data_IF_410602004117
#
_entry.id   IF_410602004117
#
_cell.length_a   1.000
_cell.length_b   1.000
_cell.length_c   1.000
_cell.angle_alpha   90.00
_cell.angle_beta   90.00
_cell.angle_gamma   90.00
#
_symmetry.space_group_name_H-M   'P 1'
#
loop_
_entity.id
_entity.type
_entity.pdbx_description
1 polymer ?
#
# COMPACT_ATOMS: atom_id res chain seq x y z
N UNK A 1 13.90 23.50 3.17
CA UNK A 1 14.21 23.17 1.43
C UNK A 1 15.53 22.59 1.51
N UNK A 2 15.31 21.30 1.12
CA UNK A 2 16.67 20.57 1.59
C UNK A 2 17.53 20.92 0.18
N UNK A 3 18.82 20.83 0.66
CA UNK A 3 20.03 21.35 -0.28
C UNK A 3 20.17 20.38 -1.52
N UNK A 4 20.78 21.01 -2.31
CA UNK A 4 21.14 20.84 -4.01
C UNK A 4 21.76 19.49 -4.13
N UNK A 5 22.49 19.36 -2.87
CA UNK A 5 23.63 18.51 -2.60
C UNK A 5 22.71 16.96 -2.07
N UNK A 6 21.53 17.31 -0.63
CA UNK A 6 20.57 15.71 -0.39
C UNK A 6 19.45 15.88 -1.69
N UNK A 7 19.11 16.83 -2.81
CA UNK A 7 18.15 15.96 -3.73
C UNK A 7 19.67 15.40 -4.97
N UNK A 8 20.70 15.51 -4.60
CA UNK A 8 21.48 15.13 -6.00
C UNK A 8 21.96 13.06 -5.21
N UNK A 9 21.78 13.23 -3.87
CA UNK A 9 22.04 11.65 -2.79
C UNK A 9 20.97 11.16 -2.87
N UNK A 10 19.79 12.05 -3.08
CA UNK A 10 18.79 11.24 -2.67
C UNK A 10 18.15 10.49 -4.49
N UNK A 11 18.51 11.23 -5.35
CA UNK A 11 18.45 10.49 -6.70
C UNK A 11 19.46 10.02 -7.30
N UNK A 12 20.60 9.55 -6.61
CA UNK A 12 21.56 8.61 -6.39
C UNK A 12 21.17 7.84 -5.52
N UNK A 13 20.87 7.33 -4.48
CA UNK A 13 20.24 6.33 -4.05
C UNK A 13 19.42 5.92 -4.29
N UNK A 14 18.27 6.46 -5.76
CA UNK A 14 16.91 6.39 -5.99
C UNK A 14 17.62 5.14 -7.37
N UNK A 15 18.59 5.66 -7.81
CA UNK A 15 19.19 5.24 -9.02
C UNK A 15 19.82 3.44 -8.83
N UNK A 16 20.38 4.10 -7.95
CA UNK A 16 21.40 2.33 -7.24
C UNK A 16 20.55 1.51 -6.82
N UNK A 17 19.57 2.19 -5.84
CA UNK A 17 18.45 1.33 -5.17
C UNK A 17 17.87 0.70 -6.45
N UNK A 18 17.00 1.67 -7.45
CA UNK A 18 16.05 0.85 -8.35
C UNK A 18 17.36 -0.29 -9.27
N UNK A 19 18.40 -0.16 -9.15
CA UNK A 19 19.23 -1.23 -9.54
C UNK A 19 19.88 -2.33 -9.13
N UNK A 20 18.93 -2.56 -7.59
CA UNK A 20 19.31 -3.82 -6.71
C UNK A 20 18.15 -4.47 -7.57
N UNK A 21 16.71 -3.52 -6.92
CA UNK A 21 15.47 -4.36 -7.39
C UNK A 21 15.71 -4.60 -8.60
N UNK A 22 16.27 -4.04 -9.83
CA UNK A 22 16.44 -4.77 -10.75
C UNK A 22 17.33 -6.19 -11.27
N UNK A 23 18.16 -6.06 -10.34
CA UNK A 23 19.04 -7.12 -10.65
C UNK A 23 18.70 -8.52 -9.94
N UNK A 24 18.02 -8.20 -8.94
CA UNK A 24 17.36 -9.29 -7.60
C UNK A 24 16.93 -10.65 -8.88
N UNK A 25 17.54 -11.91 -9.12
CA UNK A 25 17.80 -12.55 -9.85
C UNK A 25 16.52 -13.98 -9.06
N UNK A 26 15.75 -14.03 -7.83
CA UNK A 26 14.84 -14.92 -7.40
C UNK A 26 14.03 -14.31 -6.79
N UNK A 27 12.72 -14.47 -6.22
CA UNK A 27 11.90 -13.77 -5.18
C UNK A 27 12.43 -14.32 -3.64
N UNK A 28 13.57 -14.56 -3.68
CA UNK A 28 14.35 -14.66 -2.08
C UNK A 28 15.14 -13.73 -2.52
N UNK A 29 15.90 -13.18 -3.54
CA UNK A 29 16.19 -11.82 -3.28
C UNK A 29 15.65 -10.42 -3.28
N UNK A 30 14.64 -10.74 -3.70
CA UNK A 30 13.14 -9.37 -3.51
C UNK A 30 13.13 -9.71 -1.93
N UNK A 31 12.82 -10.58 -1.40
CA UNK A 31 12.42 -10.42 -0.08
C UNK A 31 13.80 -10.17 0.92
N UNK A 32 14.86 -10.08 0.59
CA UNK A 32 15.93 -9.86 1.03
C UNK A 32 15.94 -8.18 1.24
N UNK A 33 15.91 -7.81 -0.24
CA UNK A 33 15.89 -6.69 -0.22
C UNK A 33 14.58 -5.35 0.42
N UNK A 34 13.45 -6.15 0.28
CA UNK A 34 12.11 -5.89 1.10
C UNK A 34 12.44 -5.95 2.76
N UNK A 35 13.61 -6.66 3.24
CA UNK A 35 14.21 -6.69 4.47
C UNK A 35 15.22 -5.71 4.74
N UNK A 36 15.95 -5.56 3.51
CA UNK A 36 16.48 -4.00 4.05
C UNK A 36 15.96 -2.50 3.87
N UNK A 37 14.81 -2.78 3.14
CA UNK A 37 13.98 -1.68 3.28
C UNK A 37 13.18 -1.70 4.68
N UNK A 38 12.49 -2.41 4.92
CA UNK A 38 11.98 -2.59 6.43
C UNK A 38 13.23 -2.28 7.77
N UNK A 39 14.26 -2.62 7.26
CA UNK A 39 15.35 -1.53 8.52
C UNK A 39 15.82 -0.29 8.04
N UNK A 40 15.48 0.10 7.10
CA UNK A 40 15.56 1.41 6.78
C UNK A 40 16.79 1.80 5.72
N UNK A 41 17.76 0.56 5.60
CA UNK A 41 18.98 0.17 4.43
C UNK A 41 18.78 0.86 3.51
N UNK A 42 17.22 0.55 2.48
CA UNK A 42 17.14 1.04 1.40
C UNK A 42 16.14 2.09 1.58
N UNK A 43 16.00 3.29 0.80
CA UNK A 43 14.73 4.38 1.31
C UNK A 43 13.72 4.15 0.14
N UNK A 44 13.62 3.11 -0.57
CA UNK A 44 12.52 2.76 -1.17
C UNK A 44 12.14 1.89 -2.16
N UNK A 45 11.05 0.93 -2.04
CA UNK A 45 11.07 -0.30 -3.04
C UNK A 45 9.92 -0.03 -3.63
N UNK A 46 9.81 -0.12 -5.04
CA UNK A 46 9.35 -0.42 -6.17
C UNK A 46 8.05 0.09 -6.37
N UNK A 47 7.17 -0.36 -5.31
CA UNK A 47 5.70 0.41 -5.23
C UNK A 47 5.71 1.49 -3.68
N UNK A 48 6.74 1.78 -3.34
CA UNK A 48 6.61 3.11 -2.18
C UNK A 48 7.38 3.88 -2.53
N UNK A 49 7.69 4.74 -2.78
CA UNK A 49 8.61 6.07 -3.00
C UNK A 49 8.68 6.84 -1.55
N UNK A 50 9.72 6.44 -1.11
CA UNK A 50 10.54 7.19 0.06
C UNK A 50 10.30 5.94 1.31
N UNK A 51 11.22 6.26 2.74
CA UNK A 51 11.47 5.22 3.55
C UNK A 51 9.92 4.80 4.04
N UNK A 52 10.29 3.58 5.21
CA UNK A 52 8.96 3.45 5.66
C UNK A 52 8.37 4.25 6.92
N UNK A 53 6.96 4.46 6.29
CA UNK A 53 6.12 5.26 7.63
C UNK A 53 6.63 5.54 8.85
N UNK A 54 6.09 6.87 9.49
CA UNK A 54 6.90 7.11 10.73
C UNK A 54 6.47 6.24 11.99
N UNK A 55 4.76 5.70 11.79
CA UNK A 55 4.11 4.73 12.56
C UNK A 55 4.85 3.59 12.90
N UNK A 56 5.56 2.88 11.63
CA UNK A 56 6.18 1.64 11.53
C UNK A 56 7.65 1.45 12.10
N UNK A 57 8.77 3.29 11.77
CA UNK A 57 9.40 2.97 12.61
C UNK A 57 9.44 3.21 14.34
N UNK A 58 8.40 4.22 14.74
CA UNK A 58 8.03 4.49 16.04
C UNK A 58 7.65 3.65 16.70
N UNK A 59 6.87 2.04 16.36
CA UNK A 59 6.55 1.23 16.75
C UNK A 59 7.38 0.09 16.82
N UNK A 60 8.94 0.52 15.24
CA UNK A 60 10.04 -0.42 15.66
C UNK A 60 9.41 -1.61 15.15
N UNK A 61 8.80 -1.79 14.19
CA UNK A 61 8.28 -2.83 13.27
C UNK A 61 9.54 -3.31 12.35
N UNK A 62 10.47 -2.81 12.25
CA UNK A 62 11.31 -2.80 11.17
C UNK A 62 12.17 -4.11 10.92
N UNK A 63 12.81 -4.77 12.74
CA UNK A 63 13.26 -6.01 12.84
C UNK A 63 12.18 -7.20 12.30
N UNK A 64 10.94 -7.09 12.61
CA UNK A 64 10.18 -8.67 12.44
C UNK A 64 10.20 -8.38 11.23
N UNK A 65 9.30 -7.12 10.68
CA UNK A 65 8.94 -7.46 9.21
C UNK A 65 10.21 -8.07 8.43
N UNK A 66 11.46 -7.67 8.72
CA UNK A 66 12.75 -7.88 7.88
C UNK A 66 13.17 -9.30 8.15
N UNK A 67 12.46 -9.66 9.42
CA UNK A 67 12.77 -11.42 9.59
C UNK A 67 11.39 -12.03 9.13
N UNK A 68 10.38 -11.24 8.90
CA UNK A 68 9.21 -12.14 8.36
C UNK A 68 9.44 -12.39 6.58
N UNK A 69 10.04 -11.29 6.09
CA UNK A 69 10.49 -11.25 4.43
C UNK A 69 11.62 -12.00 4.55
N UNK A 70 12.71 -12.58 5.24
CA UNK A 70 13.73 -13.57 5.07
C UNK A 70 13.42 -14.99 5.58
N UNK A 71 12.11 -14.82 6.17
CA UNK A 71 11.44 -16.19 6.41
C UNK A 71 10.31 -16.39 5.00
N UNK A 72 9.86 -15.54 3.73
CA UNK A 72 9.64 -16.12 3.16
C UNK A 72 8.52 -15.22 2.90
N UNK A 73 7.81 -14.14 3.95
CA UNK A 73 6.56 -13.65 3.86
C UNK A 73 7.11 -12.13 3.07
N UNK A 74 6.67 -11.83 1.71
CA UNK A 74 7.32 -10.70 1.52
C UNK A 74 6.18 -9.67 1.86
N UNK A 75 6.60 -8.83 2.48
CA UNK A 75 5.50 -7.51 3.08
C UNK A 75 5.10 -6.47 2.20
N UNK A 76 4.15 -5.90 2.13
CA UNK A 76 3.89 -5.27 1.02
C UNK A 76 3.16 -4.14 1.45
N UNK A 77 2.60 -3.97 2.76
CA UNK A 77 2.20 -3.20 3.73
C UNK A 77 1.76 -3.47 5.23
N UNK A 78 2.10 -2.33 6.03
CA UNK A 78 1.76 -2.79 7.32
C UNK A 78 1.25 -1.59 8.25
N UNK A 79 0.91 -1.77 9.21
CA UNK A 79 0.65 -0.64 10.06
C UNK A 79 0.17 -1.22 11.95
N UNK A 80 1.11 -0.80 12.41
CA UNK A 80 0.92 -0.87 14.06
C UNK A 80 -0.44 -0.74 14.56
N UNK A 81 -0.76 -1.68 15.62
CA UNK A 81 -2.02 -1.29 16.75
C UNK A 81 -1.86 0.43 17.38
N UNK A 82 -2.75 1.11 17.36
CA UNK A 82 -2.80 2.68 17.45
C UNK A 82 -4.08 2.74 18.43
N UNK A 83 -3.62 2.72 19.98
CA UNK A 83 -4.86 3.02 20.80
C UNK A 83 -5.89 4.59 20.35
N UNK A 84 -7.03 4.32 20.07
CA UNK A 84 -8.07 5.76 20.45
C UNK A 84 -7.58 6.87 20.59
N UNK A 85 -7.22 7.74 19.98
CA UNK A 85 -7.10 9.12 20.05
C UNK A 85 -8.62 9.72 20.25
N UNK A 86 -8.66 10.68 21.71
CA UNK A 86 -9.33 11.05 22.19
C UNK A 86 -10.00 12.26 21.47
N UNK A 87 -9.23 12.86 20.61
CA UNK A 87 -9.56 14.26 20.06
C UNK A 87 -10.52 13.84 18.89
N UNK A 88 -10.08 13.10 17.76
CA UNK A 88 -10.58 12.70 16.53
C UNK A 88 -10.77 11.11 16.61
N UNK A 89 -10.81 10.69 17.28
CA UNK A 89 -11.15 8.93 17.46
C UNK A 89 -10.24 8.25 16.64
N UNK A 90 -9.13 8.95 15.65
CA UNK A 90 -8.19 7.61 14.98
C UNK A 90 -7.90 6.48 15.81
N UNK A 91 -7.67 4.80 15.16
CA UNK A 91 -7.42 3.99 16.26
C UNK A 91 -7.39 2.72 14.78
N UNK A 92 -6.08 2.36 15.30
CA UNK A 92 -5.40 0.96 14.25
C UNK A 92 -5.66 -0.40 15.02
N UNK A 93 -5.91 -1.25 14.46
CA UNK A 93 -5.71 -2.51 14.73
C UNK A 93 -4.02 -2.63 13.78
N UNK A 94 -3.24 -3.46 14.14
CA UNK A 94 -2.53 -4.31 13.94
C UNK A 94 -2.72 -4.91 12.84
N UNK A 95 -1.84 -5.48 11.84
CA UNK A 95 -2.33 -5.62 10.21
C UNK A 95 -0.52 -5.71 9.43
N UNK A 96 -0.51 -7.12 8.84
CA UNK A 96 0.40 -7.15 7.73
C UNK A 96 -0.27 -7.55 6.58
N UNK A 97 0.14 -7.17 5.59
CA UNK A 97 -0.31 -7.27 3.86
C UNK A 97 0.70 -8.08 3.24
N UNK A 98 1.03 -9.01 2.31
CA UNK A 98 2.07 -9.32 1.95
C UNK A 98 2.06 -10.76 0.58
N UNK A 99 2.57 -11.14 0.27
CA UNK A 99 3.15 -12.77 -0.58
C UNK A 99 3.92 -13.70 -0.02
N UNK A 100 3.54 -14.85 -0.06
CA UNK A 100 3.62 -16.00 0.16
C UNK A 100 3.60 -16.92 -0.45
N UNK A 101 4.29 -18.25 -0.76
CA UNK A 101 4.66 -19.51 -1.12
C UNK A 101 3.21 -20.20 -0.38
N UNK A 102 2.83 -21.27 -1.03
CA UNK A 102 2.29 -22.31 -0.11
C UNK A 102 2.74 -23.21 1.21
N UNK A 103 4.13 -22.99 0.90
CA UNK A 103 4.51 -23.26 2.09
C UNK A 103 4.67 -22.60 3.07
N UNK A 104 4.93 -21.39 2.67
CA UNK A 104 5.57 -19.97 4.13
C UNK A 104 3.62 -20.09 4.58
N UNK A 105 2.74 -19.92 3.62
CA UNK A 105 1.51 -19.78 3.85
C UNK A 105 1.00 -20.65 5.25
N UNK A 106 1.46 -22.30 4.95
CA UNK A 106 1.57 -23.06 5.97
C UNK A 106 1.78 -22.83 6.65
N UNK A 107 3.20 -22.33 7.15
CA UNK A 107 3.74 -21.65 8.29
C UNK A 107 3.03 -20.65 8.71
N UNK A 108 2.57 -19.50 8.22
CA UNK A 108 1.91 -18.67 8.62
C UNK A 108 0.25 -19.34 9.54
N UNK A 109 -0.50 -19.78 8.90
CA UNK A 109 -1.09 -20.45 9.55
C UNK A 109 -1.09 -21.17 10.61
N UNK A 110 0.31 -21.86 11.04
CA UNK A 110 0.66 -22.52 12.13
C UNK A 110 0.76 -21.34 13.20
N UNK A 111 1.47 -20.44 12.85
CA UNK A 111 2.04 -19.45 13.50
C UNK A 111 0.28 -18.67 14.05
N UNK A 112 -0.61 -18.49 14.01
CA UNK A 112 -1.47 -17.53 13.86
C UNK A 112 -2.74 -19.07 14.64
N UNK A 113 -2.47 -20.39 14.25
CA UNK A 113 -3.07 -21.48 14.84
C UNK A 113 -3.27 -21.40 16.87
N UNK A 114 -4.27 -21.36 17.30
CA UNK A 114 -4.76 -21.36 18.84
C UNK A 114 -4.88 -19.71 18.99
N UNK A 115 -4.58 -18.92 18.54
CA UNK A 115 -4.44 -17.74 18.53
C UNK A 115 -5.86 -16.66 18.15
N UNK A 116 -6.15 -15.59 18.55
CA UNK A 116 -7.08 -14.78 18.77
C UNK A 116 -6.69 -13.88 16.57
N UNK A 117 -5.92 -14.35 16.16
CA UNK A 117 -5.30 -13.76 14.99
C UNK A 117 -6.50 -13.94 13.88
N UNK A 118 -6.71 -13.31 13.00
CA UNK A 118 -7.27 -12.91 11.84
C UNK A 118 -6.32 -13.29 10.27
N UNK A 119 -6.57 -14.74 9.69
CA UNK A 119 -5.67 -14.62 8.20
C UNK A 119 -6.18 -14.78 6.97
N UNK A 120 -6.58 -13.53 6.41
CA UNK A 120 -7.22 -13.96 4.98
C UNK A 120 -5.92 -14.38 3.80
N UNK A 121 -6.16 -15.18 2.80
CA UNK A 121 -5.50 -15.48 2.33
C UNK A 121 -6.31 -16.59 0.78
N UNK A 122 -5.33 -15.60 -0.43
CA UNK A 122 -6.32 -15.61 -1.93
C UNK A 122 -5.06 -15.96 -3.18
N UNK A 123 -5.61 -16.92 -3.89
CA UNK A 123 -4.52 -16.70 -5.10
C UNK A 123 -5.51 -14.93 -6.00
N UNK A 124 -4.47 -14.69 -6.82
CA UNK A 124 -4.63 -13.31 -7.44
C UNK A 124 -5.85 -13.63 -8.05
N UNK A 125 -6.50 -12.37 -8.03
CA UNK A 125 -7.64 -12.37 -9.18
C UNK A 125 -7.65 -12.13 -10.47
N UNK A 126 -8.77 -12.99 -11.31
CA UNK A 126 -9.00 -13.25 -12.51
C UNK A 126 -8.82 -11.44 -13.42
N UNK A 127 -9.40 -10.82 -12.91
CA UNK A 127 -9.96 -9.38 -13.55
C UNK A 127 -10.14 -8.36 -12.98
N UNK A 128 -10.57 -8.05 -11.54
CA UNK A 128 -10.70 -6.76 -10.45
C UNK A 128 -10.05 -6.93 -9.02
N UNK A 129 -9.51 -5.68 -8.99
CA UNK A 129 -9.84 -5.84 -7.30
C UNK A 129 -10.77 -6.31 -6.70
N UNK A 130 -10.70 -7.16 -5.49
CA UNK A 130 -11.89 -7.50 -4.89
C UNK A 130 -11.47 -7.74 -3.16
N UNK A 131 -12.81 -6.34 -2.84
CA UNK A 131 -12.66 -6.36 -1.35
C UNK A 131 -13.50 -7.16 -0.49
N UNK A 132 -14.19 -8.28 -0.86
CA UNK A 132 -15.03 -8.88 -0.53
C UNK A 132 -14.93 -9.69 1.05
N UNK A 133 -13.89 -10.25 0.83
CA UNK A 133 -12.61 -10.77 1.78
C UNK A 133 -11.28 -9.86 2.66
N UNK A 134 -11.75 -8.02 2.63
CA UNK A 134 -10.97 -7.30 3.11
C UNK A 134 -11.33 -7.16 4.53
N UNK A 135 -10.37 -6.86 5.24
CA UNK A 135 -10.48 -6.07 6.66
C UNK A 135 -10.20 -4.74 7.14
N UNK A 136 -11.56 -4.45 8.10
CA UNK A 136 -10.91 -2.77 8.08
C UNK A 136 -10.15 -2.90 9.03
N UNK A 137 -8.79 -2.02 9.52
CA UNK A 137 -8.20 -1.66 10.14
C UNK A 137 -7.44 -0.50 10.49
N UNK A 138 -8.29 0.66 10.09
CA UNK A 138 -7.89 1.66 10.45
C UNK A 138 -9.53 2.36 10.38
N UNK A 139 -9.76 3.28 11.46
CA UNK A 139 -11.19 4.08 11.64
C UNK A 139 -10.51 5.48 12.32
N UNK A 140 -11.46 6.59 11.62
CA UNK A 140 -11.69 7.73 12.38
C UNK A 140 -13.12 8.13 12.96
N UNK A 141 -13.14 7.69 14.40
CA UNK A 141 -14.80 7.91 14.96
C UNK A 141 -15.22 6.51 14.44
N UNK A 142 -16.73 6.95 14.10
CA UNK A 142 -17.41 5.56 13.18
C UNK A 142 -16.70 5.59 11.75
N UNK A 143 -15.86 6.20 11.33
CA UNK A 143 -15.79 5.98 9.93
C UNK A 143 -14.19 5.12 10.08
N UNK A 144 -14.25 3.56 8.59
CA UNK A 144 -13.41 3.35 8.54
C UNK A 144 -12.52 3.71 7.04
N UNK A 145 -11.09 3.59 7.25
CA UNK A 145 -10.70 4.61 6.38
C UNK A 145 -9.35 4.11 5.62
N UNK A 146 -9.72 2.38 6.03
CA UNK A 146 -8.11 1.59 5.51
C UNK A 146 -8.94 0.15 5.90
N UNK A 147 -7.95 -0.27 4.75
CA UNK A 147 -8.74 -1.85 4.76
C UNK A 147 -7.77 -2.82 4.36
N UNK A 148 -7.48 -4.26 4.98
CA UNK A 148 -6.40 -5.07 4.20
C UNK A 148 -6.85 -6.15 3.93
N UNK A 149 -6.02 -6.87 2.65
CA UNK A 149 -6.72 -8.36 2.15
C UNK A 149 -7.59 -8.13 1.11
N UNK A 150 -7.93 -7.06 0.33
CA UNK A 150 -7.73 -6.92 -0.63
C UNK A 150 -7.28 -7.95 -1.70
N UNK A 151 -8.16 -8.36 -2.26
CA UNK A 151 -7.94 -9.58 -3.61
C UNK A 151 -7.22 -8.36 -4.94
N UNK A 152 -5.83 -9.08 -4.86
CA UNK A 152 -5.38 -8.03 -6.30
C UNK A 152 -5.73 -9.11 -7.39
N UNK A 153 -5.24 -8.47 -8.53
CA UNK A 153 -5.03 -9.15 -9.67
C UNK A 153 -3.62 -9.14 -9.92
N UNK A 154 -3.24 -10.24 -11.04
CA UNK A 154 -1.71 -10.06 -11.49
C UNK A 154 -0.63 -8.74 -11.69
N UNK A 155 -2.24 -7.92 -12.53
CA UNK A 155 -1.62 -6.51 -12.99
C UNK A 155 -1.08 -5.77 -11.78
N UNK A 156 -1.81 -5.82 -10.82
CA UNK A 156 -1.46 -4.49 -9.89
C UNK A 156 -0.02 -5.38 -8.65
N UNK A 157 0.03 -6.13 -8.45
CA UNK A 157 1.15 -6.68 -8.59
C UNK A 157 2.63 -6.72 -9.22
N UNK A 158 2.16 -6.77 -10.75
CA UNK A 158 3.25 -6.64 -11.14
C UNK A 158 3.56 -4.71 -11.30
N UNK A 159 2.46 -4.18 -11.04
CA UNK A 159 2.67 -2.53 -10.84
C UNK A 159 3.79 -2.14 -10.25
N UNK A 160 2.92 -2.98 -8.60
CA UNK A 160 3.83 -3.19 -7.32
C UNK A 160 5.54 -3.14 -7.52
N UNK A 161 5.50 -4.27 -8.38
CA UNK A 161 6.55 -4.71 -8.35
C UNK A 161 7.67 -4.22 -9.73
N UNK A 162 7.15 -2.99 -9.83
CA UNK A 162 7.98 -2.30 -11.10
C UNK A 162 9.21 -2.02 -11.43
N UNK A 163 10.11 -2.39 -12.29
CA UNK A 163 11.48 -2.83 -12.18
C UNK A 163 12.19 -3.87 -11.43
N UNK A 164 11.56 -4.69 -10.95
CA UNK A 164 12.03 -5.76 -11.04
C UNK A 164 12.34 -6.84 -12.20
N UNK A 165 12.59 -7.59 -12.54
CA UNK A 165 13.13 -8.62 -13.59
C UNK A 165 11.56 -9.48 -13.39
N UNK A 166 11.02 -9.46 -15.02
CA UNK A 166 10.17 -10.06 -15.68
C UNK A 166 9.73 -10.88 -14.73
N UNK A 167 10.43 -12.28 -15.11
CA UNK A 167 10.52 -13.82 -14.18
C UNK A 167 10.26 -13.78 -12.88
N UNK A 168 10.85 -12.83 -12.14
CA UNK A 168 10.54 -12.60 -10.71
C UNK A 168 8.90 -12.04 -10.33
N UNK A 169 9.17 -11.16 -11.17
CA UNK A 169 7.65 -10.60 -11.15
C UNK A 169 6.52 -11.31 -11.66
N UNK A 170 6.56 -12.34 -12.70
CA UNK A 170 5.80 -13.09 -12.75
C UNK A 170 5.37 -14.19 -11.57
N UNK A 171 6.60 -14.54 -10.91
CA UNK A 171 6.73 -15.85 -9.70
C UNK A 171 6.08 -15.18 -8.94
N UNK A 172 6.45 -13.83 -8.34
CA UNK A 172 5.56 -13.18 -7.14
C UNK A 172 4.00 -12.62 -7.89
N UNK A 173 3.67 -12.63 -8.58
CA UNK A 173 2.34 -12.28 -8.76
C UNK A 173 1.23 -13.90 -8.95
N UNK A 174 2.17 -14.84 -8.80
CA UNK A 174 1.50 -15.77 -9.15
C UNK A 174 1.75 -16.64 -7.47
N UNK A 175 2.33 -15.95 -6.54
CA UNK A 175 1.64 -16.36 -5.09
C UNK A 175 0.87 -15.59 -4.12
N UNK A 176 0.52 -16.69 -3.38
CA UNK A 176 -0.39 -16.59 -2.31
C UNK A 176 -0.60 -15.20 -2.01
N UNK A 177 -1.77 -13.95 -2.17
CA UNK A 177 -1.55 -12.72 -1.50
C UNK A 177 -2.29 -13.20 0.22
N UNK A 178 -1.27 -12.70 1.19
CA UNK A 178 -1.91 -12.80 2.61
C UNK A 178 -1.95 -11.36 3.40
N UNK A 179 -2.66 -11.76 4.23
CA UNK A 179 -3.15 -10.99 5.31
C UNK A 179 -3.22 -11.27 6.72
N UNK A 180 -2.69 -10.63 7.90
CA UNK A 180 -2.96 -11.22 9.09
C UNK A 180 -3.17 -10.04 9.77
N UNK A 181 -4.37 -9.89 10.29
CA UNK A 181 -4.62 -8.89 11.22
C UNK A 181 -5.03 -9.45 13.13
N UNK A 182 -4.55 -8.91 13.43
CA UNK A 182 -4.82 -8.71 14.74
C UNK A 182 -6.48 -7.92 15.20
N UNK A 183 -7.62 -8.63 15.33
CA UNK A 183 -9.14 -8.30 15.17
C UNK A 183 -9.26 -7.04 16.30
N UNK A 184 -8.35 -6.93 17.55
CA UNK A 184 -8.52 -6.37 18.58
C UNK A 184 -8.26 -4.54 18.27
N UNK A 185 -8.59 -3.82 18.59
CA UNK A 185 -8.28 -2.41 17.79
C UNK A 185 -7.28 -1.63 19.23
N UNK A 186 -6.19 -0.95 18.85
CA UNK A 186 -5.45 -0.25 20.05
C UNK A 186 -4.22 -0.74 19.61
N UNK A 187 -3.51 -0.89 20.54
CA UNK A 187 -1.99 -1.23 20.93
C UNK A 187 -2.01 -2.49 21.34
N UNK A 188 -2.16 -3.38 20.46
CA UNK A 188 -1.51 -4.83 20.18
C UNK A 188 -0.23 -5.22 19.83
N UNK A 189 0.22 -5.95 20.63
CA UNK A 189 1.42 -6.60 20.02
C UNK A 189 1.17 -8.52 19.35
N UNK A 190 0.27 -8.73 19.66
CA UNK A 190 0.05 -10.56 19.49
C UNK A 190 0.41 -10.41 17.98
N UNK A 191 0.48 -9.64 17.24
CA UNK A 191 0.45 -10.21 15.87
C UNK A 191 2.17 -10.35 15.59
N UNK A 192 2.81 -9.36 16.08
CA UNK A 192 4.52 -8.74 16.17
C UNK A 192 5.34 -10.15 16.63
N UNK A 193 4.64 -10.36 18.01
CA UNK A 193 5.38 -11.30 18.88
C UNK A 193 5.14 -12.40 18.57
N UNK A 194 4.20 -13.31 17.37
CA UNK A 194 4.14 -13.86 16.39
C UNK A 194 5.18 -14.35 15.42
N UNK A 195 4.92 -12.83 14.33
CA UNK A 195 6.10 -12.90 13.34
C UNK A 195 7.43 -12.55 13.85
N UNK A 196 7.54 -12.57 15.04
CA UNK A 196 9.25 -12.17 15.63
C UNK A 196 10.05 -13.78 15.92
N UNK A 197 9.14 -14.57 15.58
CA UNK A 197 8.94 -15.99 16.23
C UNK A 197 10.37 -16.34 15.41
N UNK A 198 11.38 -17.06 16.10
CA UNK A 198 12.63 -17.48 15.40
C UNK A 198 12.11 -18.78 14.44
N UNK A 199 11.68 -19.82 15.03
CA UNK A 199 11.41 -20.85 14.18
C UNK A 199 9.66 -21.05 13.89
N UNK A 200 9.35 -20.73 12.56
CA UNK A 200 7.96 -20.68 11.97
C UNK A 200 7.29 -22.11 11.33
N UNK A 201 8.06 -23.47 11.56
CA UNK A 201 7.85 -24.58 11.08
C UNK A 201 7.51 -25.44 12.94
N UNK A 202 7.91 -24.75 13.91
CA UNK A 202 7.60 -25.55 15.61
C UNK A 202 7.38 -23.76 16.14
N UNK A 203 6.14 -23.20 15.77
CA UNK A 203 6.27 -22.14 16.76
C UNK A 203 5.52 -22.64 18.06
N UNK A 204 6.45 -21.73 18.82
CA UNK A 204 5.92 -22.21 20.46
C UNK A 204 4.37 -21.62 20.76
N UNK A 205 3.57 -22.42 21.64
CA UNK A 205 2.27 -22.38 21.71
C UNK A 205 1.86 -20.92 21.99
N UNK A 206 0.93 -20.31 22.21
CA UNK A 206 0.43 -18.93 22.23
C UNK A 206 1.07 -18.45 24.09
N UNK A 207 1.56 -17.96 24.26
CA UNK A 207 1.39 -17.74 25.88
C UNK A 207 -0.19 -17.76 26.30
N UNK A 208 -0.53 -18.45 27.37
CA UNK A 208 -1.57 -17.91 28.31
C UNK A 208 -1.96 -16.41 28.14
N UNK A 209 -3.10 -15.92 27.94
CA UNK A 209 -3.95 -14.63 27.87
C UNK A 209 -3.27 -14.31 29.15
N UNK A 210 -2.62 -13.16 29.55
CA UNK A 210 -2.62 -12.58 30.42
C UNK A 210 -3.88 -12.10 31.24
N UNK A 211 -4.04 -12.49 32.86
CA UNK A 211 -5.34 -12.55 33.43
C UNK A 211 -5.50 -11.14 33.00
N UNK A 212 -6.98 -10.99 32.45
CA UNK A 212 -8.31 -9.94 32.37
C UNK A 212 -7.19 -8.20 32.90
N UNK A 213 -6.42 -7.19 32.61
CA UNK A 213 -6.70 -6.45 33.36
C UNK A 213 -7.16 -6.03 33.90
N UNK A 214 -7.33 -5.76 35.26
CA UNK A 214 -8.73 -4.54 35.75
C UNK A 214 -8.32 -3.21 34.98
N UNK A 215 -9.72 -2.53 34.45
CA UNK A 215 -10.02 -1.22 33.89
C UNK A 215 -9.18 -0.08 34.76
N UNK A 216 -8.05 0.05 33.70
CA UNK A 216 -7.55 0.99 34.40
C UNK A 216 -8.14 2.51 34.17
N UNK A 217 -7.96 2.65 35.49
CA UNK A 217 -8.65 4.46 35.92
C UNK A 217 -8.06 5.03 35.54
N UNK A 218 -8.52 5.88 34.61
CA UNK A 218 -7.52 7.12 33.89
C UNK A 218 -6.85 7.91 34.95
N UNK A 219 -5.60 8.40 34.91
CA UNK A 219 -5.06 9.03 35.62
C UNK A 219 -4.77 10.58 35.07
N UNK A 220 -5.32 11.46 34.94
CA UNK A 220 -5.93 12.51 34.92
C UNK A 220 -4.07 13.26 34.48
N UNK A 221 -4.21 13.25 33.30
CA UNK A 221 -2.46 14.37 32.99
C UNK A 221 -2.78 15.92 33.17
N UNK A 222 -1.81 16.65 33.15
CA UNK A 222 -2.27 18.22 33.19
C UNK A 222 -2.22 18.81 31.97
N UNK A 223 -3.05 19.92 31.71
CA UNK A 223 -3.33 20.42 30.88
C UNK A 223 -2.50 22.13 30.28
N UNK A 224 -1.33 22.11 29.60
CA UNK A 224 -0.83 23.20 29.80
C UNK A 224 -1.28 23.30 28.24
N UNK A 225 -1.91 24.63 27.44
CA UNK A 225 -1.60 25.45 26.38
C UNK A 225 -1.28 24.85 25.22
N UNK A 226 -2.12 24.45 23.92
CA UNK A 226 -1.69 24.26 22.58
C UNK A 226 -2.57 24.81 21.76
N UNK A 227 -3.12 25.90 22.26
CA UNK A 227 -4.45 26.16 21.20
C UNK A 227 -4.19 27.15 19.96
N UNK A 228 -2.68 27.60 19.80
CA UNK A 228 -2.20 28.12 18.28
C UNK A 228 -1.70 27.16 17.38
N UNK A 229 -1.53 26.01 17.40
CA UNK A 229 -1.17 25.15 16.05
C UNK A 229 -2.15 23.81 15.48
N UNK A 230 -3.13 24.38 16.42
CA UNK A 230 -4.53 22.92 15.90
C UNK A 230 -5.43 23.61 15.19
N UNK A 231 -5.23 25.19 14.59
CA UNK A 231 -6.28 25.87 14.02
C UNK A 231 -5.56 25.49 12.65
N UNK A 232 -4.05 25.57 12.57
CA UNK A 232 -3.75 25.85 11.31
C UNK A 232 -3.52 23.95 10.85
N UNK A 233 -3.63 22.88 11.34
CA UNK A 233 -3.32 21.49 10.86
C UNK A 233 -5.04 21.35 10.67
N UNK A 234 -5.97 22.09 10.57
CA UNK A 234 -7.58 21.39 10.56
C UNK A 234 -7.62 22.07 9.47
N UNK A 235 -7.23 23.51 8.99
CA UNK A 235 -7.08 24.35 7.86
C UNK A 235 -6.33 23.72 6.93
N UNK A 236 -5.33 22.77 7.07
CA UNK A 236 -4.48 22.04 5.96
C UNK A 236 -5.49 21.08 5.48
N UNK A 237 -6.14 19.92 6.82
CA UNK A 237 -6.69 18.85 6.35
C UNK A 237 -7.72 19.26 5.51
N UNK A 238 -8.87 20.51 6.15
CA UNK A 238 -10.14 20.64 5.18
C UNK A 238 -9.51 20.93 3.74
N UNK A 239 -8.24 21.85 3.82
CA UNK A 239 -8.31 22.01 2.02
C UNK A 239 -7.61 20.67 1.16
N UNK A 240 -6.89 19.83 1.89
CA UNK A 240 -6.56 18.10 1.38
C UNK A 240 -7.86 17.82 0.82
N UNK A 241 -8.63 17.69 1.82
CA UNK A 241 -9.97 16.76 1.66
C UNK A 241 -10.77 17.37 0.26
N UNK A 242 -11.08 18.74 0.32
CA UNK A 242 -11.39 19.36 -0.87
C UNK A 242 -10.84 19.18 -2.32
N UNK A 243 -9.14 19.09 -2.10
CA UNK A 243 -8.62 19.29 -3.39
C UNK A 243 -8.87 17.63 -3.71
N UNK A 244 -9.02 16.78 -2.62
CA UNK A 244 -9.06 15.72 -3.21
C UNK A 244 -10.73 14.97 -3.78
N UNK A 245 -11.62 15.77 -3.41
CA UNK A 245 -12.80 15.76 -3.83
C UNK A 245 -12.79 16.44 -4.88
N UNK A 246 -12.72 17.69 -5.41
CA UNK A 246 -12.73 17.93 -6.40
C UNK A 246 -11.96 17.24 -7.70
N UNK A 247 -10.77 16.24 -7.47
CA UNK A 247 -9.96 15.42 -8.50
C UNK A 247 -10.60 14.32 -8.38
N UNK A 248 -11.62 13.71 -7.42
CA UNK A 248 -12.61 12.14 -7.36
C UNK A 248 -13.33 12.86 -8.81
N UNK A 249 -13.91 14.29 -8.61
CA UNK A 249 -15.08 14.23 -9.27
C UNK A 249 -14.65 14.75 -10.92
N UNK A 250 -13.17 15.09 -11.05
CA UNK A 250 -12.83 15.12 -12.43
C UNK A 250 -12.32 13.72 -13.26
N UNK A 251 -12.26 12.91 -12.47
CA UNK A 251 -11.82 11.58 -12.84
C UNK A 251 -12.88 10.88 -13.91
N UNK A 252 -13.91 10.70 -13.16
CA UNK A 252 -15.17 10.41 -13.76
C UNK A 252 -15.53 10.50 -14.54
N UNK A 253 -15.62 12.06 -15.36
CA UNK A 253 -15.71 12.90 -16.60
C UNK A 253 -14.36 12.28 -17.65
N UNK A 254 -13.34 12.22 -17.12
CA UNK A 254 -11.97 11.62 -18.37
C UNK A 254 -11.93 10.23 -18.89
N UNK A 255 -12.76 9.51 -17.52
CA UNK A 255 -12.67 8.19 -18.24
C UNK A 255 -13.93 7.93 -18.65
N UNK A 256 -14.98 8.22 -18.96
CA UNK A 256 -16.23 8.27 -19.94
C UNK A 256 -16.04 8.88 -21.00
N UNK A 257 -14.98 10.14 -21.00
CA UNK A 257 -14.72 10.49 -22.20
C UNK A 257 -13.34 9.74 -22.86
N UNK A 258 -12.79 9.02 -22.41
CA UNK A 258 -11.91 7.90 -22.86
C UNK A 258 -12.46 6.32 -23.41
N UNK A 259 -13.60 6.04 -22.64
CA UNK A 259 -14.46 5.24 -22.99
C UNK A 259 -15.42 5.40 -24.53
N UNK A 260 -16.07 6.74 -24.41
CA UNK A 260 -16.95 7.14 -25.47
C UNK A 260 -15.96 7.22 -26.84
N UNK A 261 -14.57 8.03 -26.78
CA UNK A 261 -13.64 7.87 -27.79
C UNK A 261 -13.20 6.60 -27.92
N UNK A 262 -12.40 5.51 -27.28
CA UNK A 262 -12.32 4.20 -27.70
C UNK A 262 -13.66 3.10 -28.77
N UNK A 263 -14.84 3.39 -27.88
CA UNK A 263 -16.00 3.07 -28.60
C UNK A 263 -16.50 3.74 -30.31
N UNK A 264 -16.15 5.00 -30.05
CA UNK A 264 -16.38 5.74 -31.26
C UNK A 264 -15.26 5.40 -32.34
N UNK A 265 -13.83 5.03 -32.21
CA UNK A 265 -12.94 4.56 -32.56
C UNK A 265 -13.21 2.82 -33.30
N UNK A 266 -13.97 1.81 -32.53
CA UNK A 266 -14.46 1.10 -33.03
C UNK A 266 -15.40 0.46 -33.87
N UNK A 267 -16.20 1.74 -33.79
CA UNK A 267 -17.61 1.96 -34.66
C UNK A 267 -16.77 2.32 -36.21
N UNK A 268 -16.20 2.85 -35.96
CA UNK A 268 -15.25 3.40 -37.31
C UNK A 268 -14.65 2.69 -37.95
N UNK A 269 -13.99 1.68 -37.02
CA UNK A 269 -12.97 0.67 -37.57
C UNK A 269 -14.00 -0.36 -38.04
N UNK A 270 -15.01 -0.49 -37.77
CA UNK A 270 -16.08 -1.71 -38.41
C UNK A 270 -17.17 -0.99 -39.24
N UNK A 271 -17.15 0.23 -39.44
CA UNK A 271 -17.46 1.07 -41.06
C UNK A 271 -17.03 1.14 -41.82
N UNK A 272 -15.33 0.58 -41.72
CA UNK A 272 -14.94 0.24 -43.02
C UNK A 272 -14.42 -0.02 -44.21
N UNK A 273 -15.64 -0.80 -44.08
CA UNK A 273 -15.69 -1.59 -44.78
C UNK A 273 -16.55 -1.77 -46.16
N UNK A 274 -16.81 -0.06 -46.58
CA UNK A 274 -17.52 0.54 -47.34
C UNK A 274 -17.32 1.60 -47.45
N UNK A 275 -16.34 2.52 -46.98
CA UNK A 275 -15.94 3.92 -47.64
C UNK A 275 -14.22 4.30 -47.66
N UNK A 276 -14.19 6.08 -48.23
CA UNK A 276 -12.90 5.69 -48.81
C UNK A 276 -12.07 5.54 -47.72
N UNK A 277 -11.20 4.55 -47.56
CA UNK A 277 -9.88 4.10 -47.20
C UNK A 277 -9.26 5.49 -46.25
N UNK A 278 -9.03 6.19 -46.86
CA UNK A 278 -8.30 7.24 -46.41
C UNK A 278 -8.88 8.16 -45.36
N UNK A 279 -10.34 8.37 -45.45
CA UNK A 279 -11.15 9.50 -44.18
C UNK A 279 -11.23 8.61 -43.08
N UNK A 280 -11.83 7.46 -43.17
CA UNK A 280 -11.56 6.79 -41.83
C UNK A 280 -9.83 6.81 -41.25
N UNK A 281 -9.01 6.05 -41.86
CA UNK A 281 -7.72 6.72 -41.48
C UNK A 281 -7.51 7.76 -40.80
N UNK A 282 -7.67 8.70 -41.37
CA UNK A 282 -7.54 10.35 -40.87
C UNK A 282 -8.27 10.12 -39.25
N UNK A 283 -9.75 9.84 -39.76
CA UNK A 283 -10.61 9.75 -38.30
C UNK A 283 -9.87 9.04 -37.35
N UNK A 284 -9.46 8.01 -37.57
CA UNK A 284 -8.70 7.06 -36.47
C UNK A 284 -8.01 7.56 -35.86
N UNK A 285 -6.59 7.79 -36.83
CA UNK A 285 -5.72 8.85 -36.24
C UNK A 285 -5.83 10.46 -35.34
N UNK A 286 -7.10 10.94 -35.66
CA UNK A 286 -7.41 11.64 -35.00
C UNK A 286 -7.58 11.33 -33.06
N UNK A 287 -8.78 10.50 -33.43
CA UNK A 287 -9.14 9.60 -32.06
C UNK A 287 -8.46 9.17 -31.29
N UNK A 288 -6.97 8.27 -31.74
CA UNK A 288 -5.74 7.67 -30.94
C UNK A 288 -5.09 9.37 -30.86
N UNK A 289 -5.05 10.23 -31.20
CA UNK A 289 -4.61 11.52 -30.27
C UNK A 289 -4.99 12.24 -29.45
N UNK A 290 -6.59 11.71 -29.86
CA UNK A 290 -7.31 12.35 -28.53
C UNK A 290 -6.88 11.69 -27.34
N UNK A 291 -7.22 10.33 -27.56
CA UNK A 291 -7.18 9.39 -26.20
C UNK A 291 -5.71 9.59 -25.61
N UNK A 292 -4.57 9.52 -26.38
CA UNK A 292 -3.56 10.13 -26.14
C UNK A 292 -3.13 11.17 -25.29
N UNK A 293 -4.09 12.08 -25.43
CA UNK A 293 -3.98 13.08 -24.59
C UNK A 293 -4.63 13.24 -23.74
N UNK A 294 -5.77 12.89 -23.82
CA UNK A 294 -6.36 12.27 -22.50
C UNK A 294 -5.67 11.63 -21.26
N UNK A 295 -5.02 10.31 -21.64
CA UNK A 295 -4.56 9.73 -20.95
C UNK A 295 -3.56 10.78 -20.48
N UNK A 296 -2.47 11.51 -21.18
CA UNK A 296 -1.17 12.14 -20.40
C UNK A 296 -2.08 13.35 -19.48
N UNK A 297 -3.47 13.98 -19.96
CA UNK A 297 -4.18 14.83 -18.76
C UNK A 297 -4.21 13.76 -17.46
N UNK A 298 -4.54 12.72 -17.66
CA UNK A 298 -5.00 11.94 -16.38
C UNK A 298 -3.23 11.90 -15.38
N UNK A 299 -2.59 11.24 -16.01
CA UNK A 299 -0.93 10.82 -15.90
C UNK A 299 -0.63 12.04 -15.23
N UNK A 300 -0.82 13.54 -15.33
CA UNK A 300 -0.37 14.56 -14.97
C UNK A 300 -1.58 14.99 -13.54
N UNK A 301 -2.59 14.64 -13.63
CA UNK A 301 -3.54 14.69 -12.81
C UNK A 301 -3.07 13.98 -11.35
N UNK A 302 -2.62 12.70 -11.70
CA UNK A 302 -1.85 11.42 -10.96
C UNK A 302 -0.57 12.72 -10.21
N UNK A 303 0.45 13.13 -11.25
CA UNK A 303 1.54 13.36 -10.54
C UNK A 303 1.52 14.03 -9.59
N UNK A 304 0.48 15.17 -9.93
CA UNK A 304 -0.02 16.78 -9.09
C UNK A 304 -0.39 16.29 -7.70
N UNK A 305 -1.38 14.64 -7.76
CA UNK A 305 -1.45 14.67 -6.08
C UNK A 305 -0.15 14.09 -5.85
N UNK A 306 0.30 13.44 -5.92
CA UNK A 306 1.99 12.90 -5.36
C UNK A 306 2.93 14.10 -5.52
N UNK A 307 2.75 15.45 -5.59
CA UNK A 307 3.54 16.38 -6.02
C UNK A 307 3.40 17.29 -4.18
N UNK A 308 1.63 16.80 -4.09
CA UNK A 308 0.92 17.70 -2.76
C UNK A 308 1.45 16.74 -1.48
N UNK A 309 1.43 16.12 -1.85
CA UNK A 309 1.83 14.75 -0.54
C UNK A 309 3.48 15.41 0.24
N UNK A 310 3.90 15.83 -0.84
CA UNK A 310 5.36 16.34 -0.99
C UNK A 310 5.31 17.35 0.47
N UNK A 311 4.84 18.63 0.15
CA UNK A 311 4.53 19.84 0.43
C UNK A 311 4.30 19.73 2.16
N UNK A 312 2.96 18.87 2.11
CA UNK A 312 2.18 18.44 3.51
C UNK A 312 3.41 17.65 4.43
N UNK A 313 4.80 17.16 4.07
CA UNK A 313 5.36 16.30 5.01
C UNK A 313 6.91 17.74 5.20
N UNK A 314 6.39 18.89 4.83
CA UNK A 314 7.60 19.89 5.49
C UNK A 314 7.17 20.79 6.67
N UNK A 315 5.75 20.68 6.68
CA UNK A 315 4.97 21.49 7.92
C UNK A 315 4.88 20.40 9.24
#
# INVERSE_FOLDING_TARGET
MPSLRELVHGARGCLAERRLWNRAPTVGHVAELMAWFCLGELQSWPGHDGPTDPETREANLGPVLAHACRSGFITTGSQPGIDRDPEDGFEQRAAVDGLATAEVLAKLRALTAGTRLQIVAHRPSKWRRDYGAAVDVTRVGEHYVTSFGARLPPRDIVFSFAGVRDLVVDELAAMWQVTIVDPEWGAHSLLWDRLAQPDWDHPAPPAPAPPAAKPHTPTARPTTGGTAMSASIMEIKQALAQANTSIGDAQGPIQRAIDDATSARAAIQASMEGSSQADAEQQVAVLTAMIASLEDALGRSHMALDGNYSIAGRL
#
